data_IF_967483175809
#
_entry.id   IF_967483175809
#
_cell.length_a   1.000
_cell.length_b   1.000
_cell.length_c   1.000
_cell.angle_alpha   90.00
_cell.angle_beta   90.00
_cell.angle_gamma   90.00
#
_symmetry.space_group_name_H-M   'P 1'
#
loop_
_entity.id
_entity.type
_entity.pdbx_description
1 polymer ?
#
# COMPACT_ATOMS: atom_id res chain seq x y z
N UNK A 1 -3.26 -12.97 1.48
CA UNK A 1 -3.37 -11.74 1.71
C UNK A 1 -3.33 -11.05 0.23
N UNK A 2 -4.14 -10.05 -0.09
CA UNK A 2 -4.17 -9.64 -1.27
C UNK A 2 -3.46 -8.25 -1.52
N UNK A 3 -2.84 -8.24 -2.57
CA UNK A 3 -2.38 -7.34 -3.23
C UNK A 3 -3.00 -6.31 -3.98
N UNK A 4 -2.51 -5.05 -4.18
CA UNK A 4 -3.16 -4.17 -5.45
C UNK A 4 -1.83 -3.76 -6.13
N UNK A 5 -1.82 -3.84 -7.57
CA UNK A 5 -1.65 -3.48 -8.30
C UNK A 5 -1.38 -2.57 -8.72
N UNK A 6 -0.07 -1.40 -8.89
CA UNK A 6 0.02 -0.40 -8.82
C UNK A 6 1.27 0.02 -9.94
N UNK A 7 0.93 0.22 -11.06
CA UNK A 7 1.40 0.75 -12.44
C UNK A 7 3.28 2.01 -11.55
N UNK A 8 4.21 1.67 -12.08
CA UNK A 8 5.43 2.07 -11.69
C UNK A 8 5.43 3.65 -12.10
N UNK A 9 4.78 4.16 -12.97
CA UNK A 9 4.82 5.10 -13.32
C UNK A 9 3.29 6.01 -12.83
N UNK A 10 2.66 5.71 -11.74
CA UNK A 10 1.11 5.98 -11.18
C UNK A 10 1.62 7.37 -10.76
N UNK A 11 2.37 7.48 -10.11
CA UNK A 11 2.67 9.28 -9.45
C UNK A 11 2.58 10.52 -10.35
N UNK A 12 3.25 9.90 -11.44
CA UNK A 12 3.31 10.91 -12.78
C UNK A 12 1.95 11.06 -13.64
N UNK A 13 1.04 10.05 -13.09
CA UNK A 13 -0.36 9.89 -14.28
C UNK A 13 -1.13 11.17 -13.65
N UNK A 14 -1.41 11.98 -15.18
CA UNK A 14 -2.37 13.44 -15.17
C UNK A 14 -3.18 13.75 -14.13
N UNK A 15 -4.22 12.45 -14.80
CA UNK A 15 -5.54 12.33 -13.59
C UNK A 15 -4.80 12.54 -11.85
N UNK A 16 -3.90 11.77 -11.33
CA UNK A 16 -3.39 12.27 -9.89
C UNK A 16 -2.77 14.13 -9.74
N UNK A 17 -1.73 14.49 -10.92
CA UNK A 17 -1.70 15.77 -10.72
C UNK A 17 -2.52 16.39 -10.61
N UNK A 18 -3.67 16.66 -11.18
CA UNK A 18 -5.05 16.92 -11.67
C UNK A 18 -6.02 17.11 -9.90
N UNK A 19 -6.06 16.00 -9.37
CA UNK A 19 -6.28 16.04 -8.09
C UNK A 19 -5.97 16.13 -7.20
N UNK A 20 -4.48 16.48 -7.29
CA UNK A 20 -3.56 16.43 -6.46
C UNK A 20 -3.28 15.65 -4.94
N UNK A 21 -1.87 15.96 -3.93
CA UNK A 21 -1.92 14.24 -3.20
C UNK A 21 -2.86 14.03 -2.45
N UNK A 22 -4.04 14.54 -1.59
CA UNK A 22 -4.54 14.02 -1.11
C UNK A 22 -5.29 13.56 -1.06
N UNK A 23 -6.08 13.15 -2.47
CA UNK A 23 -7.00 12.84 -3.28
C UNK A 23 -6.37 11.52 -3.84
N UNK A 24 -5.24 11.88 -4.17
CA UNK A 24 -4.94 10.45 -5.01
C UNK A 24 -4.22 9.35 -3.62
N UNK A 25 -4.09 10.30 -3.11
CA UNK A 25 -4.29 8.92 -1.88
C UNK A 25 -5.20 8.46 -1.56
N UNK A 26 -6.57 9.09 -1.16
CA UNK A 26 -7.63 8.38 -1.20
C UNK A 26 -7.92 7.63 -2.04
N UNK A 27 -7.68 7.82 -3.26
CA UNK A 27 -7.69 6.51 -4.55
C UNK A 27 -6.92 5.24 -4.21
N UNK A 28 -5.71 5.21 -3.91
CA UNK A 28 -4.95 3.92 -3.44
C UNK A 28 -5.64 3.53 -2.36
N UNK A 29 -6.18 4.16 -1.07
CA UNK A 29 -6.83 3.72 0.05
C UNK A 29 -8.46 2.82 -0.89
N UNK A 30 -8.88 3.56 -1.70
CA UNK A 30 -10.01 2.80 -2.07
C UNK A 30 -9.36 1.52 -2.67
N UNK A 31 -8.36 1.63 -3.46
CA UNK A 31 -7.78 0.16 -4.42
C UNK A 31 -7.69 -1.10 -3.59
N UNK A 32 -6.95 -0.59 -2.24
CA UNK A 32 -6.50 -1.41 -0.85
C UNK A 32 -7.76 -1.66 -0.15
N UNK A 33 -8.79 -0.90 -0.38
CA UNK A 33 -10.62 -1.31 0.54
C UNK A 33 -10.87 -2.21 -0.68
N UNK A 34 -10.69 -2.20 -1.80
CA UNK A 34 -11.87 -3.67 -3.05
C UNK A 34 -11.09 -4.34 -2.95
N UNK A 35 -9.84 -4.29 -2.73
CA UNK A 35 -8.63 -6.02 -2.75
C UNK A 35 -9.24 -6.77 -1.60
N UNK A 36 -9.10 -5.40 -0.23
CA UNK A 36 -9.00 -6.55 1.34
C UNK A 36 -10.41 -7.04 0.90
N UNK A 37 -11.85 -6.45 0.32
CA UNK A 37 -13.42 -6.59 1.15
C UNK A 37 -13.67 -7.20 -0.18
N UNK A 38 -13.06 -7.75 -1.12
CA UNK A 38 -13.47 -8.60 -2.27
C UNK A 38 -15.11 -7.37 -3.46
N UNK A 39 -15.16 -6.14 -3.23
CA UNK A 39 -16.04 -5.36 -3.61
C UNK A 39 -16.24 -4.98 -5.05
N UNK A 40 -15.52 -5.15 -5.59
CA UNK A 40 -14.69 -5.22 -7.82
C UNK A 40 -14.82 -3.92 -7.81
N UNK A 41 -14.38 -3.38 -6.87
CA UNK A 41 -13.70 -1.47 -7.26
C UNK A 41 -15.20 -0.56 -6.38
N UNK A 42 -16.41 -1.29 -5.87
CA UNK A 42 -17.55 -0.60 -5.69
C UNK A 42 -17.22 -0.19 -3.89
N UNK A 43 -17.48 1.37 -3.61
CA UNK A 43 -17.65 1.94 -2.47
C UNK A 43 -18.71 2.27 -2.01
N UNK A 44 -19.61 2.34 -1.25
CA UNK A 44 -20.71 3.02 -0.72
C UNK A 44 -20.26 4.14 0.09
N UNK A 45 -21.42 5.30 0.17
CA UNK A 45 -21.11 6.59 0.46
C UNK A 45 -20.45 6.54 2.13
N UNK A 46 -21.17 5.21 2.60
CA UNK A 46 -20.03 5.60 3.97
C UNK A 46 -18.65 4.93 3.99
N UNK A 47 -17.81 4.32 3.57
CA UNK A 47 -17.00 4.33 2.89
C UNK A 47 -16.16 5.22 2.58
N UNK A 48 -17.04 5.72 1.50
CA UNK A 48 -16.22 7.18 0.51
C UNK A 48 -15.66 7.97 1.91
N UNK A 49 -17.04 8.71 3.11
CA UNK A 49 -16.82 9.47 3.92
C UNK A 49 -15.71 8.92 5.39
N UNK A 50 -15.50 7.35 5.00
CA UNK A 50 -14.38 6.79 6.06
C UNK A 50 -13.10 6.88 5.02
N UNK A 51 -12.86 7.24 4.17
CA UNK A 51 -12.04 7.10 3.24
C UNK A 51 -11.11 8.74 3.31
N UNK A 52 -12.38 9.53 2.48
CA UNK A 52 -11.90 10.80 2.50
C UNK A 52 -12.00 11.84 3.76
N UNK A 53 -13.23 11.45 4.57
CA UNK A 53 -13.60 12.02 5.71
C UNK A 53 -14.85 12.70 5.44
N UNK A 54 -15.91 12.51 6.53
CA UNK A 54 -16.67 13.43 6.97
C UNK A 54 -17.10 15.32 6.30
N UNK A 55 -15.67 15.53 6.76
CA UNK A 55 -15.70 16.81 6.55
C UNK A 55 -16.07 17.46 5.27
N UNK A 56 -16.27 19.32 4.88
CA UNK A 56 -16.48 19.37 3.76
C UNK A 56 -14.93 19.16 3.14
N UNK A 57 -13.61 19.19 3.37
CA UNK A 57 -12.75 18.98 2.83
C UNK A 57 -13.19 17.82 1.87
N UNK A 58 -13.21 16.53 3.05
CA UNK A 58 -13.34 14.99 2.44
C UNK A 58 -14.52 15.00 1.38
N UNK A 59 -15.40 16.07 1.53
CA UNK A 59 -16.31 15.68 0.14
C UNK A 59 -15.94 16.34 -0.96
N UNK A 60 -14.58 17.97 -0.75
CA UNK A 60 -14.28 18.22 -2.22
C UNK A 60 -13.40 17.34 -2.91
N UNK A 61 -12.39 16.34 -1.74
CA UNK A 61 -11.71 15.24 -2.16
C UNK A 61 -12.53 14.44 -3.51
N UNK A 62 -13.70 14.24 -2.43
CA UNK A 62 -14.58 12.95 -3.13
C UNK A 62 -15.38 13.53 -4.64
N UNK A 63 -15.80 15.30 -4.74
CA UNK A 63 -15.65 15.70 -5.86
C UNK A 63 -15.12 15.42 -6.73
N UNK A 64 -13.17 16.14 -6.59
CA UNK A 64 -12.17 15.85 -7.18
C UNK A 64 -12.19 14.19 -8.09
N UNK A 65 -12.26 13.46 -6.65
CA UNK A 65 -12.14 11.99 -7.55
C UNK A 65 -12.74 11.70 -8.89
N UNK A 66 -14.39 11.80 -8.89
CA UNK A 66 -15.23 12.24 -9.24
C UNK A 66 -15.11 12.64 -11.15
N UNK A 67 -14.61 13.74 -10.87
CA UNK A 67 -14.85 15.09 -11.64
C UNK A 67 -13.62 14.35 -12.84
N UNK A 68 -12.25 14.10 -12.03
CA UNK A 68 -11.34 13.41 -12.79
C UNK A 68 -11.00 12.52 -13.86
N UNK A 69 -12.72 11.58 -13.12
CA UNK A 69 -13.16 10.07 -13.93
C UNK A 69 -11.71 8.73 -12.90
N UNK A 70 -11.62 9.26 -11.92
CA UNK A 70 -10.98 8.36 -10.92
C UNK A 70 -11.93 7.48 -10.13
N UNK A 71 -12.95 7.99 -9.76
CA UNK A 71 -14.16 7.10 -9.31
C UNK A 71 -15.78 7.37 -10.31
N UNK A 72 -16.67 6.52 -10.54
CA UNK A 72 -17.79 6.83 -11.35
C UNK A 72 -18.82 6.79 -10.00
N UNK A 73 -19.93 7.66 -10.59
CA UNK A 73 -21.18 7.73 -9.79
C UNK A 73 -21.96 6.71 -9.77
N UNK A 74 -22.09 5.64 -8.76
CA UNK A 74 -23.77 5.10 -8.96
C UNK A 74 -24.69 4.75 -8.03
N UNK A 75 -25.36 3.98 -7.95
CA UNK A 75 -26.66 3.90 -7.55
C UNK A 75 -26.28 3.87 -5.90
N UNK A 76 -25.33 3.60 -5.35
CA UNK A 76 -25.45 2.85 -3.74
C UNK A 76 -24.13 4.18 -3.13
N UNK A 77 -23.30 4.29 -4.51
CA UNK A 77 -22.18 5.42 -3.83
C UNK A 77 -21.28 5.69 -5.28
N UNK A 78 -20.07 4.73 -5.29
CA UNK A 78 -19.03 5.00 -6.31
C UNK A 78 -18.60 4.06 -6.85
N UNK A 79 -17.48 3.68 -8.34
CA UNK A 79 -17.30 2.18 -8.24
C UNK A 79 -15.93 3.14 -8.45
N UNK A 80 -14.54 2.46 -8.42
CA UNK A 80 -13.29 3.34 -8.72
C UNK A 80 -13.58 2.57 -10.71
N UNK A 81 -12.97 3.54 -11.39
CA UNK A 81 -12.60 3.35 -12.84
C UNK A 81 -11.53 2.34 -12.92
N UNK A 82 -12.19 1.41 -14.19
CA UNK A 82 -11.45 0.36 -14.26
C UNK A 82 -10.79 -0.45 -13.22
N UNK A 83 -11.18 -0.56 -12.74
CA UNK A 83 -11.03 -1.45 -11.73
C UNK A 83 -10.82 -2.94 -11.79
N UNK A 84 -11.49 -3.71 -12.76
CA UNK A 84 -11.44 -5.10 -13.39
C UNK A 84 -10.64 -5.15 -14.12
N UNK A 85 -10.35 -4.29 -14.63
CA UNK A 85 -9.22 -4.48 -16.11
C UNK A 85 -7.55 -4.08 -15.32
N UNK A 86 -7.20 -4.05 -14.10
CA UNK A 86 -5.74 -3.54 -13.71
C UNK A 86 -6.49 -4.67 -12.60
N UNK A 87 -7.21 -5.16 -11.48
CA UNK A 87 -7.16 -6.11 -10.31
C UNK A 87 -7.91 -7.41 -10.58
N UNK A 88 -8.03 -8.35 -9.99
CA UNK A 88 -8.03 -9.53 -9.75
C UNK A 88 -9.70 -8.95 -9.40
N UNK A 89 -11.10 -10.06 -10.30
CA UNK A 89 -12.83 -9.84 -9.63
C UNK A 89 -12.52 -10.68 -7.84
N UNK A 90 -13.48 -9.98 -7.42
CA UNK A 90 -13.86 -11.37 -6.23
C UNK A 90 -13.75 -12.89 -6.74
N UNK A 91 -14.47 -12.92 -8.03
CA UNK A 91 -15.04 -14.42 -8.12
C UNK A 91 -13.41 -14.58 -8.66
N UNK A 92 -12.40 -14.45 -9.47
CA UNK A 92 -11.29 -14.87 -9.41
C UNK A 92 -10.51 -15.00 -8.33
N UNK A 93 -10.40 -14.08 -7.51
CA UNK A 93 -9.71 -14.14 -5.92
C UNK A 93 -10.19 -15.51 -5.31
N UNK A 94 -11.80 -15.47 -5.03
CA UNK A 94 -12.11 -16.65 -5.02
C UNK A 94 -11.99 -17.95 -5.03
N UNK A 95 -11.79 -18.03 -6.56
CA UNK A 95 -11.38 -19.54 -7.31
C UNK A 95 -9.43 -20.11 -6.77
N UNK A 96 -8.80 -18.62 -7.03
CA UNK A 96 -7.56 -19.19 -6.59
C UNK A 96 -7.32 -19.22 -4.80
N UNK A 97 -8.11 -18.58 -3.65
CA UNK A 97 -8.16 -19.44 -2.81
C UNK A 97 -8.56 -20.74 -2.19
N UNK A 98 -9.92 -21.19 -3.21
CA UNK A 98 -10.10 -22.46 -3.21
C UNK A 98 -9.27 -23.52 -3.69
N UNK A 99 -8.70 -23.17 -4.92
CA UNK A 99 -7.89 -23.83 -5.29
C UNK A 99 -6.33 -23.85 -4.69
N UNK A 100 -5.79 -22.67 -3.91
CA UNK A 100 -4.70 -23.26 -2.95
C UNK A 100 -4.69 -23.69 -1.44
N UNK A 101 -6.18 -23.37 -1.26
CA UNK A 101 -6.85 -24.80 0.25
C UNK A 101 -6.76 -25.92 -0.45
N UNK A 102 -7.68 -26.25 -1.66
CA UNK A 102 -7.20 -28.04 -1.74
C UNK A 102 -6.24 -28.05 -2.08
N UNK A 103 -5.21 -27.41 -2.61
CA UNK A 103 -4.00 -28.16 -3.14
C UNK A 103 -2.88 -28.14 -1.32
N UNK A 104 -3.20 -27.20 -0.61
CA UNK A 104 -2.77 -27.23 0.81
C UNK A 104 -3.18 -28.90 1.23
N UNK A 105 -4.88 -28.71 1.20
CA UNK A 105 -5.28 -30.17 1.79
C UNK A 105 -4.39 -31.66 1.48
N UNK A 106 -4.03 -31.93 -0.30
CA UNK A 106 -3.84 -32.60 -0.38
C UNK A 106 -1.92 -33.01 -0.43
N UNK A 107 -1.36 -32.01 0.00
CA UNK A 107 -0.11 -32.07 0.42
C UNK A 107 0.19 -32.22 1.75
N UNK A 108 -0.82 -31.57 3.00
CA UNK A 108 -0.72 -32.15 3.93
C UNK A 108 -1.31 -33.21 4.15
N UNK A 109 -2.40 -33.89 3.42
CA UNK A 109 -3.00 -35.02 3.84
C UNK A 109 -1.28 -36.61 3.03
N UNK A 110 -0.38 -35.90 1.86
CA UNK A 110 0.54 -36.96 1.79
C UNK A 110 1.78 -36.92 2.53
N UNK A 111 1.85 -35.55 3.24
CA UNK A 111 2.84 -35.86 4.19
C UNK A 111 2.33 -36.20 5.41
N UNK A 112 1.19 -35.97 5.96
CA UNK A 112 0.81 -36.75 7.04
C UNK A 112 0.71 -38.65 6.92
N UNK A 113 0.46 -39.02 5.66
CA UNK A 113 0.73 -40.26 5.36
C UNK A 113 2.18 -40.57 5.18
N UNK A 114 3.03 -40.26 5.05
CA UNK A 114 4.22 -40.46 4.85
C UNK A 114 4.89 -40.65 6.01
N UNK A 115 4.79 -39.67 6.86
CA UNK A 115 5.11 -39.34 8.42
C UNK A 115 4.53 -40.44 8.90
N UNK A 116 3.49 -41.13 9.24
CA UNK A 116 2.87 -42.01 9.82
C UNK A 116 3.16 -43.40 9.27
N UNK A 117 3.75 -43.96 7.87
CA UNK A 117 4.47 -44.86 7.29
C UNK A 117 5.73 -45.25 7.61
N UNK A 118 6.43 -44.39 8.53
CA UNK A 118 8.05 -43.75 9.04
C UNK A 118 8.16 -43.96 10.15
N UNK A 119 7.07 -43.56 10.64
CA UNK A 119 6.61 -43.97 12.27
C UNK A 119 6.48 -45.27 12.29
N UNK A 120 5.29 -45.71 11.79
CA UNK A 120 5.40 -47.45 11.83
C UNK A 120 6.57 -48.26 11.47
N UNK A 121 6.98 -47.50 10.23
CA UNK A 121 8.34 -48.60 10.21
C UNK A 121 9.72 -48.57 10.90
N UNK A 122 9.20 -47.35 11.99
CA UNK A 122 10.09 -47.37 12.91
C UNK A 122 9.69 -48.10 14.21
N UNK A 123 8.40 -48.28 14.31
CA UNK A 123 7.88 -49.01 15.53
C UNK A 123 7.92 -50.55 14.83
N UNK A 124 7.51 -51.00 13.72
CA UNK A 124 7.88 -52.42 13.67
C UNK A 124 9.15 -53.12 12.99
N UNK A 125 10.16 -52.19 13.34
CA UNK A 125 11.33 -52.26 13.08
C UNK A 125 12.18 -53.48 14.45
N UNK A 126 12.49 -54.66 13.87
CA UNK A 126 13.04 -55.41 15.66
C UNK A 126 14.23 -54.95 15.93
N UNK A 127 13.87 -54.92 17.76
CA UNK A 127 14.36 -54.55 18.37
C UNK A 127 16.01 -55.41 18.85
N UNK A 128 16.68 -55.40 17.37
CA UNK A 128 18.14 -55.52 17.83
C UNK A 128 18.79 -54.35 17.81
N UNK A 129 19.20 -54.92 19.50
CA UNK A 129 20.63 -54.83 20.08
C UNK A 129 20.24 -54.30 21.32
N UNK A 130 20.87 -55.53 22.02
CA UNK A 130 20.54 -56.07 23.45
C UNK A 130 20.81 -54.97 24.38
N UNK A 131 19.92 -54.99 25.54
CA UNK A 131 20.77 -54.20 26.62
C UNK A 131 21.93 -54.95 27.10
N UNK A 132 23.13 -54.66 26.41
CA UNK A 132 24.51 -54.77 27.36
C UNK A 132 25.66 -53.81 26.88
N UNK A 133 25.22 -52.55 26.98
CA UNK A 133 26.23 -51.58 26.56
C UNK A 133 25.53 -50.27 27.22
N UNK A 134 25.61 -50.04 28.66
CA UNK A 134 25.67 -48.77 28.93
C UNK A 134 26.79 -48.63 29.80
N UNK A 135 27.07 -47.27 29.39
CA UNK A 135 28.48 -46.54 29.16
C UNK A 135 29.51 -46.44 28.52
N UNK A 136 29.62 -45.30 27.50
CA UNK A 136 30.26 -44.47 26.82
C UNK A 136 29.89 -43.83 25.74
N UNK A 137 29.26 -42.83 25.64
CA UNK A 137 30.03 -41.84 24.48
C UNK A 137 28.77 -41.03 24.29
N UNK A 138 28.97 -39.79 25.38
CA UNK A 138 28.72 -38.64 25.58
C UNK A 138 29.45 -37.72 23.51
N UNK A 139 28.66 -37.01 23.54
CA UNK A 139 29.21 -35.60 22.31
C UNK A 139 29.89 -36.42 20.75
N UNK A 140 28.67 -35.82 20.05
CA UNK A 140 28.82 -34.89 19.06
C UNK A 140 27.81 -35.76 17.72
N UNK A 141 26.25 -35.23 17.97
CA UNK A 141 25.82 -34.72 16.61
C UNK A 141 24.99 -33.85 16.07
N UNK A 142 26.33 -33.25 15.47
CA UNK A 142 25.74 -31.57 14.74
C UNK A 142 24.66 -31.82 13.92
N UNK A 143 23.59 -30.99 14.82
CA UNK A 143 22.53 -30.66 13.35
C UNK A 143 22.93 -29.54 12.77
N UNK A 144 22.83 -29.97 11.05
CA UNK A 144 22.63 -29.29 10.06
C UNK A 144 22.11 -28.25 10.16
N UNK A 145 21.89 -27.07 10.69
CA UNK A 145 21.03 -25.97 10.84
C UNK A 145 21.41 -25.10 9.22
N UNK A 146 20.84 -25.17 8.22
CA UNK A 146 21.10 -24.17 7.33
C UNK A 146 20.52 -22.84 7.44
N UNK A 147 21.61 -22.11 7.90
CA UNK A 147 22.11 -20.59 8.20
C UNK A 147 22.03 -19.89 6.92
N UNK A 148 22.01 -19.41 6.70
CA UNK A 148 22.01 -17.96 5.25
C UNK A 148 22.79 -17.00 6.19
N UNK A 149 23.84 -16.86 5.12
CA UNK A 149 25.26 -16.28 5.72
C UNK A 149 24.85 -14.76 5.91
N UNK A 150 24.72 -14.25 7.40
CA UNK A 150 24.65 -12.77 6.98
C UNK A 150 25.85 -12.02 6.66
N UNK A 151 26.50 -11.40 6.03
CA UNK A 151 27.30 -10.05 5.30
C UNK A 151 27.67 -9.71 6.65
N UNK A 152 29.32 -9.82 7.21
CA UNK A 152 29.60 -9.24 8.50
C UNK A 152 30.43 -7.84 8.40
N UNK A 153 30.21 -6.71 9.57
CA UNK A 153 30.37 -5.46 9.73
C UNK A 153 31.37 -4.83 8.61
N UNK A 154 31.37 -4.13 8.21
CA UNK A 154 32.96 -3.62 7.49
C UNK A 154 33.55 -2.74 8.51
N UNK A 155 35.05 -2.99 9.22
CA UNK A 155 35.64 -2.06 9.59
C UNK A 155 35.46 -0.42 9.44
N UNK A 156 34.99 0.29 10.46
CA UNK A 156 35.29 1.87 10.19
C UNK A 156 37.16 2.21 10.67
N UNK A 157 37.55 3.18 10.07
CA UNK A 157 38.74 3.50 10.75
C UNK A 157 38.56 4.14 12.07
N UNK A 158 39.78 3.85 12.88
CA UNK A 158 39.64 3.72 14.18
C UNK A 158 40.50 5.73 14.64
N UNK A 159 39.80 6.59 15.48
CA UNK A 159 40.05 7.56 16.69
C UNK A 159 40.81 8.62 15.83
N UNK A 160 41.48 9.88 16.84
CA UNK A 160 40.77 10.28 17.90
C UNK A 160 40.81 11.96 18.00
N UNK A 161 40.77 13.22 18.65
CA UNK A 161 40.07 12.81 19.94
C UNK A 161 39.84 14.89 20.10
N UNK A 162 38.88 15.35 20.98
CA UNK A 162 38.37 15.84 21.47
C UNK A 162 38.52 17.73 20.88
N UNK A 163 36.87 18.66 21.11
CA UNK A 163 37.36 18.88 22.74
C UNK A 163 35.62 19.84 22.92
N UNK A 164 35.49 20.33 23.70
CA UNK A 164 34.14 20.86 24.07
C UNK A 164 34.20 22.83 23.96
N UNK A 165 33.37 22.84 23.37
CA UNK A 165 32.64 24.65 24.12
C UNK A 165 31.35 24.58 23.39
N UNK A 166 29.94 24.49 23.84
CA UNK A 166 29.69 25.66 24.96
C UNK A 166 29.34 26.92 24.33
N UNK A 167 28.47 28.07 23.55
CA UNK A 167 27.82 28.90 23.86
C UNK A 167 26.73 29.29 22.42
N UNK A 168 25.28 29.47 23.00
CA UNK A 168 24.47 30.33 22.61
C UNK A 168 24.37 30.97 20.67
N UNK A 169 22.52 31.55 20.90
CA UNK A 169 22.62 32.31 20.22
C UNK A 169 21.95 32.34 18.74
N UNK A 170 21.36 32.69 18.22
CA UNK A 170 20.09 33.21 18.70
C UNK A 170 18.96 33.44 17.18
N UNK A 171 17.76 33.47 16.96
CA UNK A 171 16.88 33.33 15.88
C UNK A 171 17.67 34.32 14.35
N UNK A 172 16.21 33.46 13.33
CA UNK A 172 16.04 34.87 12.42
C UNK A 172 16.54 33.67 10.62
N UNK A 173 15.05 33.37 10.15
CA UNK A 173 14.94 33.42 9.13
C UNK A 173 13.69 32.96 8.67
N UNK A 174 12.46 33.95 8.81
CA UNK A 174 11.32 33.98 8.48
C UNK A 174 10.99 35.26 7.91
N UNK A 175 11.00 35.52 6.51
CA UNK A 175 10.51 36.65 6.03
C UNK A 175 11.39 36.92 4.62
N UNK A 176 10.92 36.88 3.44
CA UNK A 176 9.43 37.47 2.96
C UNK A 176 8.58 36.90 1.35
N UNK A 177 7.47 36.34 1.27
CA UNK A 177 7.10 35.87 -0.22
C UNK A 177 5.69 36.82 -0.06
N UNK A 178 5.51 38.09 -0.59
CA UNK A 178 4.34 38.03 -0.47
C UNK A 178 3.92 39.43 -1.38
N UNK A 179 3.33 39.75 -2.49
CA UNK A 179 3.13 40.42 -3.04
C UNK A 179 3.74 40.17 -4.77
N UNK A 180 2.45 39.61 -4.96
CA UNK A 180 2.44 40.40 -6.75
C UNK A 180 1.13 39.24 -7.15
N UNK A 181 -0.30 39.89 -7.25
CA UNK A 181 -1.34 39.44 -8.22
C UNK A 181 -2.00 40.64 -7.32
N UNK A 182 -2.59 41.60 -7.52
CA UNK A 182 -3.40 42.73 -7.44
C UNK A 182 -3.27 43.57 -8.29
N UNK A 183 -3.12 43.41 -9.54
CA UNK A 183 -3.63 44.39 -10.92
C UNK A 183 -4.20 44.01 -11.84
N UNK A 184 -5.55 43.32 -11.63
CA UNK A 184 -6.36 43.05 -12.86
C UNK A 184 -7.44 43.46 -12.44
N UNK A 185 -8.15 44.34 -12.21
CA UNK A 185 -9.27 44.41 -11.81
C UNK A 185 -10.14 46.41 -11.96
N UNK A 186 -9.37 46.90 -12.93
CA UNK A 186 -9.49 48.63 -12.82
C UNK A 186 -9.42 49.24 -14.15
N UNK A 187 -10.00 48.13 -15.15
CA UNK A 187 -10.14 48.18 -16.54
C UNK A 187 -11.34 48.64 -17.06
N UNK A 188 -12.74 48.38 -16.27
CA UNK A 188 -13.98 47.94 -17.41
C UNK A 188 -15.31 48.91 -16.76
N UNK A 189 -14.98 50.03 -16.38
CA UNK A 189 -15.89 51.58 -16.11
C UNK A 189 -15.68 52.48 -16.48
N UNK A 190 -15.67 53.12 -17.66
CA UNK A 190 -15.39 54.31 -18.53
C UNK A 190 -15.51 53.86 -19.72
N UNK A 191 -17.02 53.69 -20.63
CA UNK A 191 -17.16 54.57 -21.87
C UNK A 191 -19.08 54.60 -22.05
N UNK A 192 -19.43 55.00 -21.50
CA UNK A 192 -21.00 55.53 -22.14
C UNK A 192 -20.93 56.86 -22.05
N UNK A 193 -21.84 56.94 -23.16
CA UNK A 193 -22.53 58.35 -24.33
C UNK A 193 -21.60 59.19 -24.78
N UNK A 194 -21.93 58.90 -26.37
CA UNK A 194 -22.52 59.86 -27.16
C UNK A 194 -23.16 59.40 -28.46
N UNK A 195 -24.33 59.23 -28.33
CA UNK A 195 -25.44 60.50 -29.25
C UNK A 195 -25.43 60.05 -30.64
N UNK A 196 -26.53 59.57 -31.34
CA UNK A 196 -26.61 59.41 -32.77
C UNK A 196 -27.95 59.06 -33.46
N UNK A 197 -29.02 59.80 -33.70
CA UNK A 197 -30.27 59.02 -34.22
C UNK A 197 -29.67 59.79 -35.62
N UNK A 198 -30.07 58.51 -36.52
CA UNK A 198 -30.69 58.25 -37.96
C UNK A 198 -31.66 57.52 -38.47
N UNK A 199 -32.41 57.91 -39.17
CA UNK A 199 -33.19 57.18 -40.35
C UNK A 199 -34.69 57.21 -39.57
N UNK A 200 -35.66 57.31 -40.85
CA UNK A 200 -35.23 57.35 -41.89
C UNK A 200 -35.42 58.75 -42.83
#
# INVERSE_FOLDING_TARGET
MTWIKLDDAFDQHPKLLEVGPVAAWVFVRSLCYSGRNLTDGLITRAVARELAGSSRQGQRVVSALVAARLWEITTGGYAIHDFLEYQPSRASVLAVRLTKAEAGRLGGLRTGAARRSRLEAEHEAPAKHGASDLLEANGKANGKQNRTPVPGPVPGPDRAPSSRRSGTKDDGAIHHISVALAQIAHRSASTGDADEPLIP
#
